data_IF_851210868544
#
_entry.id   IF_851210868544
#
_cell.length_a   1.000
_cell.length_b   1.000
_cell.length_c   1.000
_cell.angle_alpha   90.00
_cell.angle_beta   90.00
_cell.angle_gamma   90.00
#
_symmetry.space_group_name_H-M   'P 1'
#
loop_
_entity.id
_entity.type
_entity.pdbx_description
1 polymer ?
#
# COMPACT_ATOMS: atom_id res chain seq x y z
N UNK A 1 -35.25 24.15 -9.83
CA UNK A 1 -34.75 23.95 -10.90
C UNK A 1 -33.14 24.81 -10.30
N UNK A 2 -33.28 25.73 -10.12
CA UNK A 2 -31.83 27.10 -9.81
C UNK A 2 -30.63 26.39 -9.11
N UNK A 3 -31.43 25.80 -7.35
CA UNK A 3 -30.96 25.43 -6.96
C UNK A 3 -30.15 24.09 -6.63
N UNK A 4 -31.01 22.93 -7.59
CA UNK A 4 -29.72 22.21 -8.23
C UNK A 4 -29.12 21.97 -9.27
N UNK A 5 -29.24 23.28 -10.24
CA UNK A 5 -28.06 23.39 -10.63
C UNK A 5 -26.78 24.14 -10.21
N UNK A 6 -27.12 24.90 -8.99
CA UNK A 6 -25.79 25.38 -7.71
C UNK A 6 -25.11 24.08 -7.60
N UNK A 7 -25.60 23.28 -7.09
CA UNK A 7 -25.18 22.07 -6.12
C UNK A 7 -24.34 21.20 -7.46
N UNK A 8 -24.90 21.16 -8.61
CA UNK A 8 -24.11 19.93 -9.43
C UNK A 8 -22.90 20.88 -10.17
N UNK A 9 -22.98 22.14 -10.25
CA UNK A 9 -22.42 23.08 -10.41
C UNK A 9 -20.59 22.74 -9.43
N UNK A 10 -21.22 23.24 -8.25
CA UNK A 10 -20.29 22.93 -7.15
C UNK A 10 -19.53 21.80 -7.08
N UNK A 11 -20.42 20.50 -7.22
CA UNK A 11 -20.11 19.23 -7.38
C UNK A 11 -18.96 19.20 -8.83
N UNK A 12 -18.88 19.59 -9.73
CA UNK A 12 -18.32 19.68 -10.78
C UNK A 12 -17.11 20.36 -10.77
N UNK A 13 -17.36 21.72 -10.28
CA UNK A 13 -15.81 22.51 -9.80
C UNK A 13 -15.50 21.56 -9.18
N UNK A 14 -15.55 21.33 -7.85
CA UNK A 14 -15.18 20.11 -6.72
C UNK A 14 -13.87 18.99 -7.63
N UNK A 15 -14.80 18.55 -8.69
CA UNK A 15 -13.77 17.40 -9.58
C UNK A 15 -13.21 17.68 -10.60
N UNK A 16 -13.57 18.94 -11.35
CA UNK A 16 -12.90 19.24 -12.76
C UNK A 16 -11.45 19.83 -11.88
N UNK A 17 -11.71 20.79 -10.93
CA UNK A 17 -10.79 21.86 -10.79
C UNK A 17 -9.20 20.72 -10.14
N UNK A 18 -9.36 20.25 -9.37
CA UNK A 18 -7.92 19.31 -9.08
C UNK A 18 -7.75 18.38 -10.13
N UNK A 19 -8.47 17.99 -10.82
CA UNK A 19 -8.29 16.84 -11.99
C UNK A 19 -7.58 17.60 -13.14
N UNK A 20 -8.41 18.88 -13.67
CA UNK A 20 -7.60 19.90 -14.53
C UNK A 20 -6.10 20.11 -14.09
N UNK A 21 -5.69 20.54 -12.82
CA UNK A 21 -4.16 20.47 -12.10
C UNK A 21 -3.46 19.76 -12.30
N UNK A 22 -3.91 18.40 -12.18
CA UNK A 22 -3.39 16.90 -12.36
C UNK A 22 -2.95 16.75 -13.95
N UNK A 23 -4.28 17.30 -14.63
CA UNK A 23 -3.85 17.20 -16.29
C UNK A 23 -2.99 18.04 -16.97
N UNK A 24 -2.84 18.97 -16.32
CA UNK A 24 -1.63 20.15 -16.65
C UNK A 24 -0.41 19.57 -15.84
N UNK A 25 -0.67 19.36 -14.65
CA UNK A 25 1.22 18.89 -14.11
C UNK A 25 1.64 17.56 -14.72
N UNK A 26 0.98 16.46 -14.87
CA UNK A 26 1.38 15.24 -15.68
C UNK A 26 1.34 15.38 -17.53
N UNK A 27 0.73 16.44 -17.70
CA UNK A 27 0.64 16.64 -19.58
C UNK A 27 2.08 16.78 -20.00
N UNK A 28 2.63 16.93 -21.38
CA UNK A 28 3.54 16.92 -22.04
C UNK A 28 4.65 16.42 -21.44
N UNK A 29 5.65 17.06 -21.74
CA UNK A 29 7.37 16.39 -21.77
C UNK A 29 7.93 17.53 -20.11
N UNK A 30 7.91 16.29 -18.98
CA UNK A 30 8.80 17.17 -18.02
C UNK A 30 9.50 16.09 -17.13
N UNK A 31 10.42 16.58 -16.39
CA UNK A 31 10.92 15.64 -15.11
C UNK A 31 9.51 14.70 -14.41
N UNK A 32 10.29 13.55 -14.04
CA UNK A 32 9.27 12.70 -13.28
C UNK A 32 8.92 13.21 -11.92
N UNK A 33 9.89 13.81 -11.57
CA UNK A 33 9.57 14.38 -9.99
C UNK A 33 8.38 16.14 -10.16
N UNK A 34 8.92 16.41 -11.20
CA UNK A 34 6.92 17.24 -11.20
C UNK A 34 5.71 16.61 -11.55
N UNK A 35 5.82 15.58 -12.45
CA UNK A 35 4.92 14.62 -12.58
C UNK A 35 4.38 13.85 -11.09
N UNK A 36 5.43 13.62 -10.18
CA UNK A 36 5.31 12.90 -9.07
C UNK A 36 4.45 13.92 -8.01
N UNK A 37 5.24 15.13 -7.81
CA UNK A 37 4.65 16.16 -6.90
C UNK A 37 3.34 16.56 -7.51
N UNK A 38 2.91 16.77 -8.80
CA UNK A 38 1.18 16.87 -9.55
C UNK A 38 0.64 15.80 -8.64
N UNK A 39 0.60 14.95 -9.04
CA UNK A 39 0.29 13.53 -8.38
C UNK A 39 -0.65 13.69 -7.27
N UNK A 40 0.60 13.92 -6.53
CA UNK A 40 0.58 13.88 -4.78
C UNK A 40 -0.23 14.79 -4.31
N UNK A 41 0.13 16.02 -4.98
CA UNK A 41 -0.77 17.11 -4.47
C UNK A 41 -2.16 16.95 -5.20
N UNK A 42 -2.96 16.32 -5.78
CA UNK A 42 -4.07 15.90 -6.73
C UNK A 42 -4.57 14.85 -5.55
N UNK A 43 -3.85 13.91 -5.17
CA UNK A 43 -4.41 13.10 -3.93
C UNK A 43 -4.24 13.77 -2.86
N UNK A 44 -3.53 14.58 -2.13
CA UNK A 44 -4.23 15.24 -0.58
C UNK A 44 -5.38 16.45 -0.98
N UNK A 45 -5.34 17.33 -2.14
CA UNK A 45 -6.78 17.42 -2.92
C UNK A 45 -8.07 17.29 -2.36
N UNK A 46 -8.16 16.07 -2.91
CA UNK A 46 -9.29 14.80 -2.84
C UNK A 46 -9.22 14.69 -1.89
N UNK A 47 -8.56 14.66 -0.45
CA UNK A 47 -8.20 14.00 0.56
C UNK A 47 -7.89 12.85 0.49
N UNK A 48 -7.60 11.99 0.05
CA UNK A 48 -7.60 10.83 0.51
C UNK A 48 -6.56 9.92 1.51
N UNK A 49 -6.21 10.57 1.82
CA UNK A 49 -5.75 10.21 3.42
C UNK A 49 -6.66 10.39 4.44
N UNK A 50 -7.73 11.24 4.78
CA UNK A 50 -9.11 11.26 5.23
C UNK A 50 -10.38 9.84 4.95
N UNK A 51 -10.07 9.89 3.86
CA UNK A 51 -11.28 9.34 3.26
C UNK A 51 -10.40 7.55 3.78
N UNK A 52 -9.27 7.58 3.63
CA UNK A 52 -9.04 6.11 3.59
C UNK A 52 -8.86 5.86 5.47
N UNK A 53 -8.97 6.96 6.20
CA UNK A 53 -9.29 6.89 7.82
C UNK A 53 -10.55 6.60 7.81
N UNK A 54 -11.59 6.96 7.44
CA UNK A 54 -12.77 7.13 7.56
C UNK A 54 -13.03 5.83 6.82
N UNK A 55 -13.00 5.07 5.88
CA UNK A 55 -12.92 3.86 5.47
C UNK A 55 -12.34 3.07 6.45
N UNK A 56 -11.33 3.03 6.97
CA UNK A 56 -10.38 2.11 8.07
C UNK A 56 -11.17 1.96 9.19
N UNK A 57 -12.11 3.08 10.04
CA UNK A 57 -12.94 3.51 11.39
C UNK A 57 -13.88 2.44 10.32
N UNK A 58 -14.48 2.91 9.75
CA UNK A 58 -15.69 1.94 9.23
C UNK A 58 -15.80 0.15 8.79
N UNK A 59 -14.58 -0.25 8.26
CA UNK A 59 -14.26 -1.34 8.13
C UNK A 59 -14.48 -2.01 9.97
N UNK A 60 -13.02 -1.50 10.95
CA UNK A 60 -13.10 -1.90 12.52
C UNK A 60 -14.67 -1.96 13.13
N UNK A 61 -15.42 -1.19 12.73
CA UNK A 61 -16.33 -0.93 12.87
C UNK A 61 -17.32 -2.53 12.73
N UNK A 62 -17.09 -2.85 11.56
CA UNK A 62 -18.38 -3.85 10.89
C UNK A 62 -16.84 -5.42 11.17
N UNK A 63 -16.21 -5.06 12.33
CA UNK A 63 -15.54 -6.32 12.90
C UNK A 63 -14.43 -6.91 11.76
N UNK A 64 -14.11 -5.83 10.15
CA UNK A 64 -13.61 -6.65 9.25
C UNK A 64 -11.84 -6.09 9.60
N UNK A 65 -11.41 -6.21 11.20
CA UNK A 65 -10.08 -5.95 11.61
C UNK A 65 -8.61 -6.18 10.08
N UNK A 66 -8.80 -7.25 9.84
CA UNK A 66 -7.72 -7.46 8.57
C UNK A 66 -8.12 -6.23 7.49
N UNK A 67 -9.01 -5.87 7.00
CA UNK A 67 -9.14 -5.55 5.96
C UNK A 67 -8.81 -3.73 6.41
N UNK A 68 -9.21 -3.55 7.39
CA UNK A 68 -9.00 -2.32 8.11
C UNK A 68 -7.47 -1.94 8.67
N UNK A 69 -6.80 -3.12 8.81
CA UNK A 69 -5.50 -3.12 9.07
C UNK A 69 -4.51 -3.04 7.46
N UNK A 70 -5.30 -3.48 6.50
CA UNK A 70 -4.67 -3.32 5.01
C UNK A 70 -4.91 -1.84 4.49
N UNK A 71 -6.19 -1.33 4.71
CA UNK A 71 -6.73 0.04 4.47
C UNK A 71 -5.97 1.12 5.12
N UNK A 72 -5.50 0.98 6.31
CA UNK A 72 -4.53 1.75 7.06
C UNK A 72 -3.66 2.06 6.55
N UNK A 73 -2.97 1.03 5.66
CA UNK A 73 -1.02 1.48 5.20
C UNK A 73 -1.24 1.24 3.64
N UNK A 74 -2.12 1.64 3.54
CA UNK A 74 -2.30 2.08 1.83
C UNK A 74 -1.96 3.31 1.27
N UNK A 75 -2.09 4.23 2.08
CA UNK A 75 -1.60 5.52 1.89
C UNK A 75 0.18 5.59 2.34
N UNK A 76 0.50 5.18 3.20
CA UNK A 76 1.89 4.61 3.37
C UNK A 76 2.54 4.42 2.62
N UNK A 77 1.91 3.30 2.21
CA UNK A 77 2.58 2.42 0.59
C UNK A 77 2.14 3.45 -0.58
N UNK A 78 1.62 4.26 -0.88
CA UNK A 78 1.69 4.85 -2.00
C UNK A 78 2.97 5.58 -1.77
N UNK A 79 2.81 6.42 -0.61
CA UNK A 79 3.61 7.49 -0.57
C UNK A 79 4.86 6.95 -0.80
N UNK A 80 5.39 5.85 0.14
CA UNK A 80 6.50 5.00 -0.27
C UNK A 80 7.26 4.51 -1.78
N UNK A 81 5.79 4.46 -2.59
CA UNK A 81 6.20 3.93 -3.92
C UNK A 81 6.52 5.30 -4.47
N UNK A 82 5.43 6.62 -4.23
CA UNK A 82 6.31 7.59 -5.16
C UNK A 82 7.52 8.38 -4.36
N UNK A 83 7.90 7.93 -3.59
CA UNK A 83 9.53 8.63 -3.03
C UNK A 83 10.66 7.53 -4.03
N UNK A 84 9.78 6.12 -3.88
CA UNK A 84 10.92 5.46 -4.68
C UNK A 84 11.07 5.57 -5.94
N UNK A 85 9.95 6.06 -6.77
CA UNK A 85 9.89 6.34 -8.18
C UNK A 85 10.54 7.77 -8.49
N UNK A 86 10.99 9.12 -7.40
CA UNK A 86 11.19 10.25 -7.39
C UNK A 86 13.11 9.65 -7.13
N UNK A 87 12.96 9.00 -6.29
CA UNK A 87 14.37 8.81 -6.17
C UNK A 87 15.52 7.95 -7.73
N UNK A 88 14.85 6.79 -7.95
CA UNK A 88 15.19 6.25 -9.17
C UNK A 88 14.82 6.91 -11.01
N UNK A 89 13.83 7.79 -10.37
CA UNK A 89 13.52 8.29 -12.20
C UNK A 89 13.40 10.01 -11.91
N UNK A 90 13.46 10.55 -10.61
CA UNK A 90 13.09 11.73 -10.68
C UNK A 90 13.62 12.90 -11.91
N UNK A 91 14.88 12.64 -12.27
CA UNK A 91 15.43 13.69 -13.28
C UNK A 91 14.97 13.13 -14.96
N UNK A 92 14.74 12.22 -14.91
CA UNK A 92 13.94 11.48 -16.14
C UNK A 92 13.01 12.08 -16.70
N UNK A 93 13.13 12.93 -17.76
CA UNK A 93 12.05 13.64 -18.87
C UNK A 93 11.47 12.34 -19.57
N UNK A 94 10.34 12.43 -18.62
CA UNK A 94 8.80 11.54 -19.56
C UNK A 94 7.81 12.22 -20.17
N UNK A 95 7.11 11.81 -20.55
CA UNK A 95 5.92 12.34 -21.15
C UNK A 95 4.52 11.71 -20.06
N UNK A 96 3.61 12.22 -20.99
CA UNK A 96 2.22 11.65 -19.98
C UNK A 96 1.79 10.09 -20.19
N UNK A 97 2.02 9.53 -21.33
CA UNK A 97 1.73 8.01 -21.46
C UNK A 97 3.11 7.31 -20.55
N UNK A 98 4.38 7.74 -20.67
CA UNK A 98 5.24 7.08 -20.26
C UNK A 98 5.51 6.77 -18.87
N UNK A 99 5.18 8.25 -18.37
CA UNK A 99 4.73 8.25 -16.51
C UNK A 99 3.70 7.26 -16.25
N UNK A 100 2.35 7.59 -17.07
CA UNK A 100 1.38 6.59 -16.46
C UNK A 100 1.69 4.82 -16.81
N UNK A 101 2.41 4.81 -17.88
CA UNK A 101 2.74 2.95 -17.74
C UNK A 101 3.79 2.92 -17.27
N UNK A 102 4.96 3.74 -16.82
CA UNK A 102 5.87 3.38 -15.59
C UNK A 102 5.33 3.38 -13.92
N UNK A 103 4.34 4.32 -13.89
CA UNK A 103 4.01 4.08 -12.65
C UNK A 103 3.08 3.00 -12.03
N UNK A 104 2.40 2.98 -13.73
CA UNK A 104 1.35 1.45 -13.21
C UNK A 104 2.18 0.64 -13.17
N UNK A 105 4.09 -0.11 -13.81
CA UNK A 105 4.58 -0.80 -13.52
C UNK A 105 4.54 -0.75 -12.12
N UNK A 106 5.39 0.24 -11.84
CA UNK A 106 5.76 -0.10 -10.42
C UNK A 106 4.41 -0.53 -9.22
N UNK A 107 3.34 0.28 -9.70
CA UNK A 107 1.94 0.10 -8.75
C UNK A 107 1.65 -1.38 -8.97
N UNK A 108 1.85 -2.26 -9.67
CA UNK A 108 1.64 -3.37 -9.89
C UNK A 108 3.07 -4.42 -8.96
N UNK A 109 3.76 -4.00 -9.12
CA UNK A 109 4.89 -4.64 -8.06
C UNK A 109 4.22 -4.85 -6.82
N UNK A 110 3.97 -3.74 -6.19
CA UNK A 110 3.47 -3.52 -4.35
C UNK A 110 1.70 -4.41 -4.72
N UNK A 111 2.14 -5.78 -4.16
CA UNK A 111 0.75 -6.69 -3.84
C UNK A 111 0.20 -5.94 -2.45
N UNK A 112 -0.74 -5.38 -2.35
CA UNK A 112 -1.23 -5.26 -0.89
C UNK A 112 -1.38 -6.74 -0.31
N UNK A 113 -0.95 -7.64 -0.38
CA UNK A 113 -0.89 -9.35 -0.37
C UNK A 113 0.19 -9.32 0.82
N UNK A 114 1.15 -8.37 0.90
CA UNK A 114 2.04 -8.41 1.96
C UNK A 114 1.93 -7.94 2.94
N UNK A 115 0.89 -7.75 3.27
CA UNK A 115 0.93 -7.04 4.67
C UNK A 115 1.90 -8.14 5.72
N UNK A 116 2.92 -7.42 6.35
CA UNK A 116 3.46 -8.41 7.75
C UNK A 116 2.32 -8.78 8.75
N UNK A 117 2.23 -10.09 8.63
CA UNK A 117 1.51 -11.11 9.58
C UNK A 117 1.90 -10.21 11.20
N UNK A 118 0.63 -9.84 11.54
CA UNK A 118 0.39 -9.20 13.04
C UNK A 118 1.05 -10.02 13.55
N UNK A 119 2.70 -9.19 14.22
CA UNK A 119 3.64 -10.01 15.39
C UNK A 119 2.41 -10.67 16.45
N UNK A 120 1.23 -11.02 16.31
CA UNK A 120 0.62 -11.96 17.64
C UNK A 120 -0.45 -12.69 16.83
N UNK A 121 0.08 -13.11 15.81
CA UNK A 121 -1.08 -14.25 15.46
C UNK A 121 -0.18 -15.47 15.06
N UNK A 122 -1.32 -16.36 15.62
CA UNK A 122 -0.79 -18.05 15.51
C UNK A 122 -0.67 -18.58 13.54
N UNK A 123 0.41 -18.43 13.52
CA UNK A 123 0.95 -18.90 12.44
C UNK A 123 0.94 -20.33 12.33
N UNK A 124 -0.20 -21.45 11.00
CA UNK A 124 -0.40 -22.90 10.90
C UNK A 124 0.75 -22.80 9.87
N UNK A 125 1.32 -23.33 9.65
CA UNK A 125 2.69 -23.78 8.22
C UNK A 125 2.61 -25.34 8.45
N UNK A 126 3.52 -25.83 7.69
CA UNK A 126 3.74 -27.30 7.52
C UNK A 126 5.42 -26.96 7.43
N UNK A 127 5.44 -28.21 8.52
CA UNK A 127 7.14 -28.45 8.88
C UNK A 127 8.12 -27.97 7.31
N UNK A 128 8.17 -28.60 6.83
CA UNK A 128 8.78 -28.26 5.19
C UNK A 128 8.82 -26.83 5.02
N UNK A 129 8.42 -26.19 4.84
CA UNK A 129 8.09 -24.70 4.65
C UNK A 129 9.28 -23.63 5.42
N UNK A 130 10.29 -23.15 4.63
CA UNK A 130 11.28 -23.02 5.76
C UNK A 130 10.92 -20.78 5.27
N UNK A 131 9.91 -20.51 5.81
CA UNK A 131 9.73 -19.31 6.36
C UNK A 131 10.25 -18.75 7.34
N UNK A 132 11.50 -17.59 7.40
CA UNK A 132 12.02 -17.08 8.31
C UNK A 132 11.95 -15.74 9.45
N UNK A 133 10.57 -16.66 9.78
CA UNK A 133 10.00 -15.78 11.22
C UNK A 133 10.70 -15.86 12.41
N UNK A 134 10.80 -15.28 13.44
CA UNK A 134 10.91 -15.40 14.13
C UNK A 134 9.98 -15.42 15.55
N UNK A 135 10.13 -16.59 15.80
CA UNK A 135 8.34 -17.19 16.45
C UNK A 135 8.66 -16.66 18.19
N UNK A 136 7.80 -16.62 19.00
CA UNK A 136 8.01 -16.67 19.95
C UNK A 136 7.68 -18.06 21.04
N UNK A 137 6.63 -19.02 20.40
CA UNK A 137 6.22 -20.15 20.51
C UNK A 137 6.24 -21.10 18.90
N UNK A 138 6.65 -22.08 19.46
CA UNK A 138 6.26 -23.40 18.27
C UNK A 138 5.88 -24.48 18.78
N UNK A 139 4.69 -24.60 18.39
CA UNK A 139 3.91 -25.98 18.71
C UNK A 139 3.99 -26.96 17.49
N UNK A 140 5.06 -28.21 17.75
CA UNK A 140 4.54 -29.48 16.65
C UNK A 140 3.57 -30.39 17.10
N UNK A 141 2.82 -30.44 16.28
CA UNK A 141 1.60 -31.67 15.81
C UNK A 141 1.87 -32.31 14.81
N UNK A 142 1.97 -33.73 15.81
CA UNK A 142 2.11 -34.90 14.77
C UNK A 142 3.29 -35.02 14.25
N UNK A 143 4.85 -34.73 14.84
CA UNK A 143 5.77 -34.64 14.29
C UNK A 143 5.86 -35.88 14.59
N UNK A 144 6.54 -37.50 14.22
CA UNK A 144 7.30 -38.62 13.95
C UNK A 144 8.21 -38.50 15.18
N UNK A 145 8.72 -39.30 16.12
CA UNK A 145 9.93 -39.07 17.02
C UNK A 145 11.64 -39.06 16.11
N UNK A 146 11.06 -39.76 15.07
CA UNK A 146 12.19 -39.92 14.21
C UNK A 146 12.83 -38.86 13.54
N UNK A 147 12.02 -37.99 13.42
CA UNK A 147 12.12 -36.03 12.60
C UNK A 147 12.68 -35.47 13.96
N UNK A 148 12.55 -35.56 15.33
CA UNK A 148 12.94 -34.81 15.94
C UNK A 148 14.31 -34.82 16.49
N UNK A 149 14.82 -36.10 16.14
CA UNK A 149 16.12 -36.42 15.93
C UNK A 149 17.24 -36.53 14.64
N UNK A 150 16.60 -36.08 14.17
CA UNK A 150 17.79 -35.78 12.82
C UNK A 150 17.52 -34.04 12.25
N UNK A 151 16.93 -32.97 13.16
CA UNK A 151 17.16 -31.82 12.98
C UNK A 151 17.95 -31.09 13.96
N UNK A 152 18.91 -30.06 13.56
CA UNK A 152 19.26 -29.82 14.62
C UNK A 152 18.16 -28.26 15.04
N UNK A 153 17.23 -28.69 16.13
CA UNK A 153 16.24 -28.18 16.73
C UNK A 153 16.73 -27.32 17.63
N UNK A 154 18.04 -27.40 18.07
CA UNK A 154 18.69 -26.66 19.35
C UNK A 154 19.03 -25.51 19.25
N UNK A 155 19.31 -25.12 18.32
CA UNK A 155 19.85 -23.94 17.86
C UNK A 155 18.92 -22.33 17.68
N UNK A 156 18.07 -22.67 18.26
CA UNK A 156 16.48 -21.57 18.58
C UNK A 156 16.40 -21.06 19.92
N UNK A 157 16.72 -21.90 20.39
CA UNK A 157 16.91 -21.49 22.33
C UNK A 157 17.68 -20.15 23.04
N UNK A 158 18.73 -19.83 21.94
CA UNK A 158 19.98 -19.17 22.92
C UNK A 158 20.79 -17.88 22.25
N UNK A 159 19.48 -16.89 22.32
CA UNK A 159 19.77 -15.59 22.15
C UNK A 159 18.88 -14.90 23.22
N UNK A 160 19.50 -14.17 24.53
CA UNK A 160 19.10 -13.65 25.22
C UNK A 160 19.12 -11.79 24.68
#
# INVERSE_FOLDING_TARGET
ARARLKTVNALHERVQGPFARLKKGVGGSGEAEQKVRALYGYLEEIKLPEVLQTQTEQLFAAGEAQRAEETAQLWGILCGVLDQFVEILGDAILDAEEFASLMRLVLTQYSVGTIPVTLDAVNLCEMTRNDRHTVRALFLLGAPFAVLLGFPVLRIFNHR
#
